data_IF_291210561881
#
_entry.id   IF_291210561881
#
_cell.length_a   1.000
_cell.length_b   1.000
_cell.length_c   1.000
_cell.angle_alpha   90.00
_cell.angle_beta   90.00
_cell.angle_gamma   90.00
#
_symmetry.space_group_name_H-M   'P 1'
#
loop_
_entity.id
_entity.type
_entity.pdbx_description
1 polymer ?
#
# COMPACT_ATOMS: atom_id res chain seq x y z
N UNK A 1 -12.60 -12.82 -1.17
CA UNK A 1 -14.05 -13.57 -1.10
C UNK A 1 -14.11 -14.13 -1.84
N UNK A 2 -14.54 -15.47 -1.42
CA UNK A 2 -14.60 -16.35 -2.51
C UNK A 2 -15.68 -16.62 -2.96
N UNK A 3 -16.42 -16.06 -4.36
CA UNK A 3 -17.47 -16.30 -5.19
C UNK A 3 -18.15 -17.81 -4.95
N UNK A 4 -18.85 -17.94 -3.99
CA UNK A 4 -20.01 -19.15 -4.02
C UNK A 4 -21.02 -19.17 -5.05
N UNK A 5 -20.30 -19.90 -6.60
CA UNK A 5 -20.95 -20.37 -7.37
C UNK A 5 -22.46 -21.52 -6.77
N UNK A 6 -23.56 -21.23 -7.08
CA UNK A 6 -24.43 -22.19 -6.43
C UNK A 6 -24.52 -23.83 -7.87
N UNK A 7 -24.93 -24.42 -7.15
CA UNK A 7 -24.60 -25.72 -7.59
C UNK A 7 -25.66 -25.70 -8.97
N UNK A 8 -25.67 -26.89 -9.89
CA UNK A 8 -26.32 -26.70 -10.95
C UNK A 8 -27.60 -27.01 -10.06
N UNK A 9 -27.68 -27.82 -9.24
CA UNK A 9 -28.75 -28.81 -8.59
C UNK A 9 -29.61 -27.48 -7.64
N UNK A 10 -28.63 -26.69 -6.80
CA UNK A 10 -29.53 -25.58 -6.32
C UNK A 10 -30.03 -24.38 -6.98
N UNK A 11 -29.54 -24.41 -8.64
CA UNK A 11 -30.23 -23.68 -9.63
C UNK A 11 -31.42 -24.01 -10.28
N UNK A 12 -31.57 -25.75 -10.11
CA UNK A 12 -32.84 -26.52 -11.01
C UNK A 12 -33.77 -26.54 -9.41
N UNK A 13 -33.49 -26.21 -8.37
CA UNK A 13 -34.21 -26.51 -7.42
C UNK A 13 -35.02 -25.08 -7.54
N UNK A 14 -34.22 -24.07 -7.22
CA UNK A 14 -34.86 -22.65 -7.39
C UNK A 14 -35.80 -22.28 -8.67
N UNK A 15 -35.47 -22.95 -9.67
CA UNK A 15 -36.41 -23.20 -11.09
C UNK A 15 -37.36 -23.34 -11.02
N UNK A 16 -37.59 -24.82 -10.06
CA UNK A 16 -38.50 -25.47 -9.99
C UNK A 16 -39.55 -24.98 -8.93
N UNK A 17 -38.92 -24.17 -8.05
CA UNK A 17 -40.33 -23.26 -6.89
C UNK A 17 -40.62 -21.97 -7.67
N UNK A 18 -39.81 -21.43 -8.49
CA UNK A 18 -40.12 -20.64 -9.43
C UNK A 18 -41.41 -20.85 -10.66
N UNK A 19 -41.24 -21.74 -11.09
CA UNK A 19 -42.28 -22.40 -11.76
C UNK A 19 -43.47 -22.68 -11.20
N UNK A 20 -43.73 -22.87 -9.79
CA UNK A 20 -45.22 -23.02 -9.31
C UNK A 20 -45.29 -24.38 -8.61
N UNK A 21 -44.56 -25.52 -9.28
CA UNK A 21 -44.60 -26.88 -8.90
C UNK A 21 -44.70 -26.79 -7.53
N UNK A 22 -44.17 -25.84 -6.90
CA UNK A 22 -44.20 -26.42 -4.99
C UNK A 22 -44.62 -25.07 -4.62
N UNK A 23 -46.15 -25.11 -4.20
CA UNK A 23 -46.84 -23.40 -3.84
C UNK A 23 -46.45 -22.98 -2.57
N UNK A 24 -46.53 -24.21 -1.30
CA UNK A 24 -46.35 -24.01 -0.57
C UNK A 24 -44.55 -23.21 0.45
N UNK A 25 -43.69 -23.43 -0.96
CA UNK A 25 -42.46 -22.16 -0.37
C UNK A 25 -42.47 -20.66 -0.80
N UNK A 26 -43.59 -20.49 -1.83
CA UNK A 26 -44.17 -18.97 -2.22
C UNK A 26 -43.39 -18.20 -1.41
N UNK A 27 -44.46 -18.24 -0.35
CA UNK A 27 -43.77 -16.99 0.64
C UNK A 27 -42.27 -16.67 1.32
N UNK A 28 -41.88 -18.32 1.35
CA UNK A 28 -40.32 -18.01 1.92
C UNK A 28 -39.12 -17.56 0.49
N UNK A 29 -39.40 -18.00 -0.76
CA UNK A 29 -38.82 -17.58 -1.96
C UNK A 29 -39.16 -15.91 -1.95
N UNK A 30 -40.28 -15.65 -1.52
CA UNK A 30 -40.07 -13.69 -1.58
C UNK A 30 -39.63 -13.49 -0.76
N UNK A 31 -39.45 -14.00 0.28
CA UNK A 31 -38.37 -13.42 1.58
C UNK A 31 -37.13 -13.14 1.09
N UNK A 32 -36.56 -14.42 0.59
CA UNK A 32 -35.13 -14.67 0.25
C UNK A 32 -34.75 -13.64 -1.23
N UNK A 33 -35.72 -13.18 -2.12
CA UNK A 33 -35.72 -12.91 -3.15
C UNK A 33 -36.03 -11.21 -2.91
N UNK A 34 -36.45 -10.62 -1.77
CA UNK A 34 -36.15 -9.82 -1.27
C UNK A 34 -34.56 -9.09 -0.48
N UNK A 35 -34.59 -10.46 0.21
CA UNK A 35 -33.12 -10.25 1.14
C UNK A 35 -32.25 -10.23 -0.11
N UNK A 36 -32.19 -10.99 -1.22
CA UNK A 36 -30.91 -10.62 -2.34
C UNK A 36 -30.78 -9.57 -3.15
N UNK A 37 -32.14 -8.97 -3.23
CA UNK A 37 -32.19 -7.58 -3.77
C UNK A 37 -31.81 -6.67 -2.62
N UNK A 38 -32.38 -6.55 -1.64
CA UNK A 38 -31.66 -5.39 -0.19
C UNK A 38 -30.17 -5.95 -0.10
N UNK A 39 -29.54 -6.75 0.19
CA UNK A 39 -28.13 -7.60 -0.10
C UNK A 39 -27.16 -6.60 -1.65
N UNK A 40 -28.02 -6.75 -2.64
CA UNK A 40 -27.26 -5.47 -3.93
C UNK A 40 -27.79 -4.68 -4.00
N UNK A 41 -28.47 -3.80 -3.62
CA UNK A 41 -28.62 -2.63 -3.07
C UNK A 41 -27.81 -2.06 -2.02
N UNK A 42 -27.28 -2.62 -1.62
CA UNK A 42 -26.36 -2.41 -0.08
C UNK A 42 -24.91 -2.44 -0.93
N UNK A 43 -25.04 -3.60 -1.58
CA UNK A 43 -23.27 -3.29 -2.70
C UNK A 43 -22.87 -2.44 -3.55
N UNK A 44 -24.05 -1.79 -4.51
CA UNK A 44 -24.48 -0.69 -5.40
C UNK A 44 -23.94 1.25 -4.12
N UNK A 45 -24.52 1.11 -2.91
CA UNK A 45 -24.43 2.07 -2.08
C UNK A 45 -22.84 2.13 -1.68
N UNK A 46 -22.39 0.96 -0.80
CA UNK A 46 -21.41 0.45 -0.93
C UNK A 46 -20.26 0.81 -2.32
N UNK A 47 -20.25 0.68 -3.46
CA UNK A 47 -19.21 0.75 -4.63
C UNK A 47 -19.68 2.51 -4.50
N UNK A 48 -20.58 3.16 -4.44
CA UNK A 48 -20.78 4.61 -4.76
C UNK A 48 -20.16 5.13 -3.52
N UNK A 49 -20.34 4.77 -2.30
CA UNK A 49 -19.70 5.34 -1.10
C UNK A 49 -18.15 5.52 -1.87
N UNK A 50 -17.22 4.84 -1.80
CA UNK A 50 -16.23 4.07 -2.12
C UNK A 50 -15.75 4.79 -3.41
N UNK A 51 -16.29 5.10 -4.35
CA UNK A 51 -15.85 6.12 -5.68
C UNK A 51 -16.11 7.59 -5.47
N UNK A 52 -16.83 7.47 -4.13
CA UNK A 52 -16.85 8.85 -3.47
C UNK A 52 -15.74 9.37 -2.89
N UNK A 53 -15.53 8.61 -2.18
CA UNK A 53 -14.53 8.86 -1.26
C UNK A 53 -13.43 8.85 -2.02
N UNK A 54 -12.63 8.03 -3.30
CA UNK A 54 -11.69 8.06 -4.18
C UNK A 54 -11.64 9.11 -4.92
N UNK A 55 -13.32 9.58 -5.18
CA UNK A 55 -12.81 10.74 -6.04
C UNK A 55 -12.57 12.39 -5.21
N UNK A 56 -13.51 12.43 -3.69
CA UNK A 56 -13.00 13.03 -2.75
C UNK A 56 -11.70 13.13 -2.32
N UNK A 57 -10.47 11.95 -2.12
CA UNK A 57 -9.39 12.22 -2.09
C UNK A 57 -8.85 12.60 -3.31
N UNK A 58 -9.28 12.36 -4.64
CA UNK A 58 -8.44 13.11 -5.45
C UNK A 58 -9.12 14.26 -5.79
N UNK A 59 -10.01 15.21 -5.25
CA UNK A 59 -10.42 16.16 -5.21
C UNK A 59 -9.77 17.41 -4.08
N UNK A 60 -9.49 16.35 -3.15
CA UNK A 60 -8.64 17.22 -1.77
C UNK A 60 -7.83 18.57 -1.89
N UNK A 61 -8.22 19.73 -1.76
CA UNK A 61 -7.36 20.61 -1.81
C UNK A 61 -5.83 20.60 -1.16
N UNK A 62 -5.95 19.79 -0.42
CA UNK A 62 -4.04 19.56 -0.37
C UNK A 62 -3.43 18.05 -1.06
N UNK A 63 -3.99 17.47 -1.64
CA UNK A 63 -4.20 16.49 -2.60
C UNK A 63 -2.23 16.76 -2.78
N UNK A 64 -2.39 18.24 -4.09
CA UNK A 64 -1.40 18.29 -4.76
C UNK A 64 -0.04 18.80 -3.81
N UNK A 65 -0.07 19.62 -2.43
CA UNK A 65 0.91 19.73 -1.41
C UNK A 65 1.35 18.38 -0.91
N UNK A 66 0.57 17.56 -0.68
CA UNK A 66 0.85 16.10 -0.45
C UNK A 66 1.58 15.58 -1.22
N UNK A 67 1.23 15.45 -2.09
CA UNK A 67 2.00 14.83 -3.79
C UNK A 67 3.66 15.77 -3.78
N UNK A 68 3.33 16.82 -3.50
CA UNK A 68 4.75 17.89 -3.74
C UNK A 68 6.02 17.25 -2.29
N UNK A 69 5.26 17.02 -1.29
CA UNK A 69 6.27 16.83 0.07
C UNK A 69 6.34 15.52 -0.12
N UNK A 70 5.72 14.61 -0.50
CA UNK A 70 6.02 13.06 -0.88
C UNK A 70 7.17 12.71 -1.50
N UNK A 71 7.07 13.81 -2.78
CA UNK A 71 8.23 13.85 -3.93
C UNK A 71 9.63 14.45 -3.56
N UNK A 72 9.46 15.30 -2.61
CA UNK A 72 10.11 16.35 -1.87
C UNK A 72 10.85 15.34 -0.89
N UNK A 73 10.27 14.57 -0.29
CA UNK A 73 10.90 13.00 0.93
C UNK A 73 11.31 11.97 0.19
N UNK A 74 10.68 11.88 -0.86
CA UNK A 74 11.56 10.62 -2.13
C UNK A 74 13.06 11.37 -2.51
N UNK A 75 12.78 12.41 -2.93
CA UNK A 75 14.43 12.92 -3.65
C UNK A 75 15.29 13.42 -2.44
N UNK A 76 14.78 13.34 -1.17
CA UNK A 76 15.64 13.35 -0.02
C UNK A 76 16.59 12.26 0.53
N UNK A 77 15.61 11.30 0.14
CA UNK A 77 16.19 9.42 0.87
C UNK A 77 17.08 9.14 -0.88
N UNK A 78 17.20 10.07 -1.76
CA UNK A 78 18.01 9.48 -2.97
C UNK A 78 19.29 8.67 -2.72
N UNK A 79 19.86 7.73 -2.79
CA UNK A 79 20.88 6.91 -2.02
C UNK A 79 22.27 7.58 -2.43
N UNK A 80 22.29 8.61 -3.44
CA UNK A 80 23.75 9.13 -3.62
C UNK A 80 23.80 10.74 -2.60
N UNK A 81 22.51 11.23 -2.29
CA UNK A 81 22.43 12.23 -1.59
C UNK A 81 22.68 11.99 -0.01
N UNK A 82 22.32 10.54 0.41
CA UNK A 82 22.30 10.10 1.61
C UNK A 82 23.49 9.57 1.73
N UNK A 83 24.74 9.08 0.85
CA UNK A 83 25.64 8.53 0.78
C UNK A 83 26.52 9.73 1.37
N UNK A 84 26.36 10.50 0.47
CA UNK A 84 26.72 12.11 0.87
C UNK A 84 26.55 12.67 1.91
N UNK A 85 25.58 13.01 2.67
CA UNK A 85 25.51 13.07 3.87
C UNK A 85 25.65 12.48 4.69
N UNK A 86 25.65 10.99 4.55
CA UNK A 86 26.05 9.78 5.98
C UNK A 86 27.54 9.98 6.10
N UNK A 87 28.49 10.52 4.99
CA UNK A 87 29.55 10.58 4.45
C UNK A 87 30.22 12.10 5.79
N UNK A 88 29.91 12.70 5.13
CA UNK A 88 29.90 13.96 6.00
C UNK A 88 29.41 14.07 7.54
N UNK A 89 28.29 13.49 7.88
CA UNK A 89 28.02 13.31 9.31
C UNK A 89 28.98 11.96 9.49
N UNK A 90 29.82 11.08 9.39
CA UNK A 90 30.37 10.18 9.98
C UNK A 90 31.79 10.96 10.20
N UNK A 91 32.08 11.33 9.54
CA UNK A 91 33.39 12.52 9.11
C UNK A 91 33.70 13.36 10.62
N UNK A 92 32.79 13.92 11.16
CA UNK A 92 32.31 15.12 12.10
C UNK A 92 31.88 14.02 13.58
N UNK A 93 31.52 13.17 13.08
CA UNK A 93 30.90 12.44 14.32
C UNK A 93 31.91 11.65 15.03
N UNK A 94 32.65 10.58 14.06
CA UNK A 94 33.70 9.72 14.46
C UNK A 94 34.48 10.30 15.27
N UNK A 95 35.23 11.26 15.21
CA UNK A 95 36.18 11.53 16.27
C UNK A 95 35.60 11.57 17.81
N UNK A 96 34.03 12.34 17.84
CA UNK A 96 32.92 12.48 19.53
C UNK A 96 33.16 10.51 19.59
N UNK A 97 33.72 9.64 19.27
CA UNK A 97 33.40 8.37 19.54
C UNK A 97 34.62 7.80 19.73
N UNK A 98 35.92 8.70 19.64
CA UNK A 98 36.74 7.84 19.88
C UNK A 98 37.59 7.44 18.69
N UNK A 99 36.48 7.50 17.09
CA UNK A 99 37.24 6.56 15.94
C UNK A 99 37.72 7.61 15.10
N UNK A 100 38.85 7.32 14.34
CA UNK A 100 39.25 8.61 13.58
C UNK A 100 39.48 7.01 12.12
N UNK A 101 38.55 7.82 11.23
CA UNK A 101 38.50 7.57 9.66
C UNK A 101 39.65 7.41 8.69
N UNK A 102 39.92 6.34 8.26
CA UNK A 102 40.84 5.98 7.76
C UNK A 102 41.46 7.42 6.16
N UNK A 103 42.32 7.82 6.57
CA UNK A 103 43.01 8.64 5.56
C UNK A 103 42.57 8.73 4.17
N UNK A 104 42.53 7.69 3.52
CA UNK A 104 42.21 7.23 2.20
C UNK A 104 40.52 7.76 2.28
N UNK A 105 39.83 7.60 3.56
CA UNK A 105 38.09 7.90 3.76
C UNK A 105 38.16 9.10 4.41
N UNK A 106 39.20 10.03 4.80
CA UNK A 106 39.13 11.38 5.61
C UNK A 106 39.25 12.61 4.07
N UNK A 107 38.53 12.22 3.29
CA UNK A 107 38.22 13.06 1.74
C UNK A 107 37.16 13.64 1.82
N UNK A 108 36.76 14.22 0.81
CA UNK A 108 35.20 14.59 0.18
C UNK A 108 34.75 13.67 -0.49
N UNK A 109 33.56 13.96 -0.56
CA UNK A 109 32.80 12.36 -0.97
C UNK A 109 32.99 12.07 -2.51
N UNK A 110 33.74 13.46 -3.15
CA UNK A 110 33.52 12.88 -4.31
C UNK A 110 35.62 12.40 -4.91
N UNK A 111 36.02 12.67 -4.00
CA UNK A 111 37.45 12.02 -3.96
C UNK A 111 37.57 10.82 -3.00
N UNK A 112 36.96 10.23 -2.99
CA UNK A 112 36.73 9.22 -2.16
C UNK A 112 37.30 7.61 -3.37
N UNK A 113 38.27 6.89 -3.01
CA UNK A 113 38.29 5.95 -3.87
C UNK A 113 37.04 5.27 -4.21
N UNK A 114 37.07 4.45 -5.68
CA UNK A 114 35.89 4.28 -6.27
C UNK A 114 35.25 2.77 -5.32
N UNK A 115 35.86 2.10 -5.04
CA UNK A 115 35.87 0.98 -3.98
C UNK A 115 34.67 1.63 -2.68
N UNK A 116 35.36 2.56 -1.58
CA UNK A 116 34.57 3.25 -1.03
C UNK A 116 33.38 3.78 -0.96
N UNK A 117 33.49 4.91 -2.33
CA UNK A 117 32.45 5.09 -2.56
C UNK A 117 31.01 4.04 -3.34
N UNK A 118 31.78 3.30 -4.15
CA UNK A 118 30.29 2.49 -4.54
C UNK A 118 29.59 1.42 -3.14
N UNK A 119 31.00 1.20 -2.27
CA UNK A 119 30.19 0.54 -1.01
C UNK A 119 29.51 1.80 -0.41
N UNK A 120 29.24 2.54 -0.13
CA UNK A 120 28.48 4.05 0.30
C UNK A 120 27.42 3.62 -0.31
N UNK A 121 27.31 3.73 -1.50
CA UNK A 121 25.80 3.73 -2.08
C UNK A 121 24.76 2.84 -2.40
N UNK A 122 25.48 1.42 -2.50
CA UNK A 122 25.28 0.47 -2.16
C UNK A 122 24.44 0.15 -0.97
N UNK A 123 25.23 0.58 0.36
CA UNK A 123 24.47 0.36 1.28
C UNK A 123 23.18 1.82 1.31
N UNK A 124 23.49 3.09 1.01
CA UNK A 124 22.37 3.85 1.36
C UNK A 124 20.92 3.59 0.65
N UNK A 125 21.51 2.62 -0.80
CA UNK A 125 20.55 2.26 -1.90
C UNK A 125 19.44 1.54 -1.00
N UNK A 126 20.13 -0.22 -0.26
CA UNK A 126 19.67 -0.63 0.48
C UNK A 126 18.09 -0.59 1.65
N UNK A 127 19.13 0.85 2.34
CA UNK A 127 18.41 1.45 3.10
C UNK A 127 17.69 2.34 2.95
N UNK A 128 17.06 2.41 1.77
CA UNK A 128 15.93 2.91 1.23
C UNK A 128 15.12 2.52 0.41
N UNK A 129 16.03 1.27 0.22
CA UNK A 129 14.36 -0.11 -0.36
C UNK A 129 13.43 -0.52 0.95
N UNK A 130 14.66 -0.38 2.23
CA UNK A 130 14.20 -1.43 3.42
C UNK A 130 13.45 -0.26 4.39
N UNK A 131 13.41 1.24 3.66
CA UNK A 131 12.49 2.03 4.18
C UNK A 131 11.16 2.22 3.50
N UNK A 132 11.18 1.98 2.49
CA UNK A 132 10.12 1.89 1.66
C UNK A 132 9.20 0.35 1.55
N UNK A 133 9.47 -0.17 1.92
CA UNK A 133 9.05 -1.58 2.31
C UNK A 133 8.52 -1.52 3.95
N UNK A 134 9.28 -0.91 4.83
CA UNK A 134 8.83 -0.89 6.39
C UNK A 134 7.60 0.30 5.57
N UNK A 135 7.54 1.46 5.18
CA UNK A 135 6.51 2.25 4.66
C UNK A 135 5.31 1.49 4.18
N UNK A 136 5.65 0.29 3.30
CA UNK A 136 4.42 -0.43 2.95
C UNK A 136 4.07 -1.51 3.71
N UNK A 137 5.01 -1.81 4.72
CA UNK A 137 4.07 -3.08 6.01
C UNK A 137 3.59 -1.94 7.39
N UNK A 138 3.72 -0.45 7.56
CA UNK A 138 2.94 -0.01 8.23
C UNK A 138 1.53 0.06 7.40
N UNK A 139 1.00 0.43 6.18
CA UNK A 139 -0.46 0.52 6.16
C UNK A 139 -0.93 -1.04 6.70
N UNK A 140 -1.68 -0.60 7.36
CA UNK A 140 -2.85 -1.50 8.61
C UNK A 140 -2.94 -2.59 7.27
N UNK A 141 -2.81 -3.55 7.74
CA UNK A 141 -3.74 -5.00 7.51
C UNK A 141 -4.62 -4.65 7.41
N UNK A 142 -6.09 -5.33 5.93
CA UNK A 142 -7.01 -5.14 6.34
C UNK A 142 -8.04 -5.79 7.03
N UNK A 143 -8.50 -5.52 7.87
CA UNK A 143 -9.14 -6.41 9.33
C UNK A 143 -9.91 -7.61 8.32
N UNK A 144 -9.27 -8.35 8.86
CA UNK A 144 -9.84 -9.72 8.04
C UNK A 144 -11.21 -10.17 8.69
N UNK A 145 -12.08 -10.80 7.95
CA UNK A 145 -13.43 -10.44 8.20
C UNK A 145 -14.18 -11.72 8.83
#
# INVERSE_FOLDING_TARGET
>A
MTERNLTAEQIDAFKKICSGEKPYLRGEVGFFLNLLADLAAAESELKETKDLLRAGVSHWEGAEELKTEVERLRGALHPERLARNFHRIYERLAPSFSYTTRKESAVPFDDLPDNNKNLMLAVCSEIVELAEDMGNQAAPEKPTP
#
